data_IF_567680022927
#
_entry.id   IF_567680022927
#
_cell.length_a   1.000
_cell.length_b   1.000
_cell.length_c   1.000
_cell.angle_alpha   90.00
_cell.angle_beta   90.00
_cell.angle_gamma   90.00
#
_symmetry.space_group_name_H-M   'P 1'
#
loop_
_entity.id
_entity.type
_entity.pdbx_description
1 polymer ?
#
# COMPACT_ATOMS: atom_id res chain seq x y z
N UNK A 1 -21.94 1.82 17.81
CA UNK A 1 -21.97 1.52 16.71
C UNK A 1 -20.32 2.44 16.58
N UNK A 2 -18.94 1.63 16.25
CA UNK A 2 -17.94 2.11 16.19
C UNK A 2 -17.36 1.78 14.71
N UNK A 3 -17.38 2.92 14.10
CA UNK A 3 -16.62 3.12 12.67
C UNK A 3 -15.24 3.43 12.72
N UNK A 4 -14.62 1.86 13.38
CA UNK A 4 -13.14 1.89 13.40
C UNK A 4 -12.72 0.72 12.77
N UNK A 5 -12.99 -0.09 11.20
CA UNK A 5 -12.40 -0.81 11.17
C UNK A 5 -10.90 -0.58 9.95
N UNK A 6 -11.24 0.80 9.70
CA UNK A 6 -9.65 1.19 9.08
C UNK A 6 -9.61 2.40 8.75
N UNK A 7 -9.23 2.97 10.00
CA UNK A 7 -9.00 4.73 9.93
C UNK A 7 -7.88 5.07 9.06
N UNK A 8 -8.27 5.66 7.60
CA UNK A 8 -7.16 6.80 7.04
C UNK A 8 -6.17 7.23 7.84
N UNK A 9 -5.31 7.25 8.11
CA UNK A 9 -4.26 7.57 9.35
C UNK A 9 -4.55 8.98 9.40
N UNK A 10 -4.88 9.74 10.39
CA UNK A 10 -4.48 10.89 10.58
C UNK A 10 -2.89 10.80 10.68
N UNK A 11 -2.22 11.89 10.14
CA UNK A 11 -0.31 11.75 9.80
C UNK A 11 -0.44 12.12 11.39
N UNK A 12 -0.35 12.54 12.49
CA UNK A 12 0.18 12.11 13.66
C UNK A 12 0.47 11.62 14.54
N UNK A 13 0.36 9.94 14.24
CA UNK A 13 0.76 8.74 14.84
C UNK A 13 1.94 8.80 14.66
N UNK A 14 3.19 8.81 13.55
CA UNK A 14 4.26 8.62 13.29
C UNK A 14 5.07 9.45 13.98
N UNK A 15 4.81 10.57 15.01
CA UNK A 15 5.56 11.33 15.54
C UNK A 15 6.43 10.67 16.49
N UNK A 16 5.75 9.50 17.24
CA UNK A 16 6.10 8.57 18.58
C UNK A 16 7.77 8.03 18.16
N UNK A 17 7.52 7.41 16.88
CA UNK A 17 8.50 6.52 17.07
C UNK A 17 10.45 7.24 16.52
N UNK A 18 11.57 6.33 17.51
CA UNK A 18 12.37 6.81 17.43
C UNK A 18 13.46 7.05 16.30
N UNK A 19 12.91 5.67 15.55
CA UNK A 19 13.30 4.80 14.26
C UNK A 19 13.63 5.59 13.31
N UNK A 20 14.97 5.85 12.75
CA UNK A 20 14.93 6.12 11.33
C UNK A 20 14.21 6.48 10.30
N UNK A 21 13.92 7.08 9.65
CA UNK A 21 12.54 7.60 9.16
C UNK A 21 12.92 7.54 7.64
N UNK A 22 13.05 7.02 6.82
CA UNK A 22 13.16 6.58 5.03
C UNK A 22 12.35 6.93 4.27
N UNK A 23 12.56 7.35 3.06
CA UNK A 23 11.74 7.36 1.57
C UNK A 23 12.02 5.86 0.97
N UNK A 24 11.09 5.56 1.11
CA UNK A 24 11.03 4.04 0.91
C UNK A 24 9.98 4.12 -0.98
N UNK A 25 11.01 3.73 -1.62
CA UNK A 25 10.26 3.59 -3.24
C UNK A 25 10.04 2.17 -3.95
N UNK A 26 9.10 2.29 -4.21
CA UNK A 26 8.59 1.41 -5.16
C UNK A 26 8.26 1.32 -6.46
N UNK A 27 8.29 0.44 -7.34
CA UNK A 27 8.35 0.20 -8.93
C UNK A 27 7.10 -0.36 -8.81
N UNK A 28 6.28 -0.02 -10.29
CA UNK A 28 5.25 -1.07 -11.04
C UNK A 28 5.55 -0.96 -12.29
N UNK A 29 6.71 -1.46 -12.61
CA UNK A 29 6.81 -1.54 -14.01
C UNK A 29 6.01 -0.19 -14.97
N UNK A 30 5.77 -0.57 -16.25
CA UNK A 30 5.46 -0.09 -16.89
C UNK A 30 3.56 0.35 -16.94
N UNK A 31 2.78 -0.17 -15.62
CA UNK A 31 1.81 0.29 -15.33
C UNK A 31 1.09 1.26 -14.44
N UNK A 32 0.52 2.30 -14.59
CA UNK A 32 -0.09 3.33 -13.36
C UNK A 32 -0.67 2.39 -12.51
N UNK A 33 -0.59 2.39 -11.27
CA UNK A 33 -1.62 1.67 -10.70
C UNK A 33 -1.24 2.81 -9.48
N UNK A 34 -2.44 2.53 -8.45
CA UNK A 34 -2.58 3.30 -7.18
C UNK A 34 -1.85 2.13 -6.27
N UNK A 35 -0.48 3.20 -5.60
CA UNK A 35 0.15 1.65 -4.52
C UNK A 35 -0.97 2.35 -3.01
N UNK A 36 -0.50 1.75 -2.24
CA UNK A 36 -1.30 1.87 -0.84
C UNK A 36 -0.08 1.05 0.04
N UNK A 37 0.61 1.52 1.10
CA UNK A 37 1.10 0.85 2.28
C UNK A 37 0.39 0.79 3.03
N UNK A 38 0.23 -0.40 3.44
CA UNK A 38 -0.59 -1.11 4.99
C UNK A 38 0.43 -1.52 6.15
N UNK A 39 0.17 -0.63 7.51
CA UNK A 39 1.03 -1.23 8.60
C UNK A 39 -0.14 -1.96 9.27
N UNK A 40 0.28 -3.02 9.28
CA UNK A 40 -0.71 -4.06 10.25
C UNK A 40 -0.33 -3.59 11.92
N UNK A 41 0.85 -3.10 12.47
CA UNK A 41 0.94 -2.67 13.60
C UNK A 41 0.01 -1.53 14.01
N UNK A 42 -0.12 -0.47 13.19
CA UNK A 42 -1.06 0.39 13.42
C UNK A 42 -2.05 0.58 13.15
N UNK A 43 -2.77 -0.27 12.44
CA UNK A 43 -3.96 -1.04 11.54
C UNK A 43 -3.81 0.45 10.60
N UNK A 44 -2.93 0.78 9.79
CA UNK A 44 -3.27 2.20 8.71
C UNK A 44 -2.57 1.82 7.18
N UNK A 45 -3.19 2.92 6.77
CA UNK A 45 -3.35 2.89 5.23
C UNK A 45 -2.28 4.39 5.00
N UNK A 46 -1.19 4.27 3.89
CA UNK A 46 -0.85 5.74 3.72
C UNK A 46 -0.95 5.15 1.85
N UNK A 47 -1.25 6.17 0.62
CA UNK A 47 -1.29 5.97 -0.21
C UNK A 47 0.12 6.61 -0.91
N UNK A 48 0.94 5.90 -1.78
CA UNK A 48 2.12 6.34 -2.38
C UNK A 48 2.34 7.60 -3.24
N UNK A 49 3.24 8.29 -2.80
CA UNK A 49 3.11 9.62 -3.87
C UNK A 49 3.87 9.11 -5.05
N UNK A 50 2.90 9.48 -6.55
CA UNK A 50 3.95 9.10 -7.43
C UNK A 50 4.94 10.26 -8.42
N UNK A 51 6.28 9.90 -8.08
CA UNK A 51 7.48 10.42 -8.87
C UNK A 51 7.65 9.78 -10.14
N UNK A 52 7.04 10.25 -11.11
CA UNK A 52 7.51 10.26 -12.25
C UNK A 52 7.42 8.58 -12.76
N UNK A 53 8.34 7.84 -12.87
CA UNK A 53 8.02 6.31 -12.93
C UNK A 53 8.34 5.47 -12.22
N UNK A 54 7.86 6.07 -10.83
CA UNK A 54 7.91 5.48 -9.49
C UNK A 54 7.08 6.10 -8.45
N UNK A 55 6.88 5.09 -7.47
CA UNK A 55 6.22 5.79 -6.04
C UNK A 55 7.01 5.71 -4.66
N UNK A 56 7.04 6.55 -4.47
CA UNK A 56 7.73 7.33 -2.97
C UNK A 56 6.51 7.36 -2.07
N UNK A 57 6.67 6.82 -0.69
CA UNK A 57 6.55 6.79 0.32
C UNK A 57 6.79 7.16 1.67
N UNK A 58 6.86 8.02 1.79
CA UNK A 58 7.98 9.61 2.46
C UNK A 58 7.93 8.92 4.23
N UNK A 59 8.76 9.11 4.91
CA UNK A 59 8.91 9.48 6.38
C UNK A 59 8.41 8.40 7.34
N UNK A 60 8.92 6.92 6.06
CA UNK A 60 8.37 5.43 7.02
C UNK A 60 9.55 4.79 7.84
N UNK A 61 9.19 4.30 9.07
CA UNK A 61 10.54 4.16 10.00
C UNK A 61 11.13 2.98 9.03
N UNK A 62 12.10 2.77 8.92
CA UNK A 62 13.25 1.57 8.85
C UNK A 62 12.93 0.54 9.36
N UNK A 63 12.88 -0.53 8.83
CA UNK A 63 12.62 -1.65 9.20
C UNK A 63 11.50 -2.52 9.62
N UNK A 64 10.32 -1.02 9.35
CA UNK A 64 9.20 -2.04 9.44
C UNK A 64 8.70 -2.98 8.86
N UNK A 65 7.61 -4.04 9.29
CA UNK A 65 6.60 -4.75 8.35
C UNK A 65 5.58 -4.08 7.74
N UNK A 66 5.29 -3.83 6.64
CA UNK A 66 4.29 -2.61 5.43
C UNK A 66 3.65 -4.31 4.71
N UNK A 67 2.52 -3.77 4.21
CA UNK A 67 2.20 -4.58 3.09
C UNK A 67 1.62 -3.29 2.24
N UNK A 68 2.45 -3.64 0.73
CA UNK A 68 2.01 -3.43 0.06
C UNK A 68 0.74 -3.32 -1.16
N UNK A 69 -0.38 -2.67 -1.40
CA UNK A 69 -1.42 -3.01 -2.07
C UNK A 69 -1.65 -2.25 -3.14
N UNK A 70 -1.05 -2.59 -4.60
CA UNK A 70 -1.35 -1.93 -5.62
C UNK A 70 -2.79 -2.36 -6.62
N UNK A 71 -3.26 -1.18 -6.33
CA UNK A 71 -4.54 -1.10 -7.50
C UNK A 71 -4.04 -0.51 -9.11
N UNK A 72 -4.40 -1.26 -9.94
CA UNK A 72 -4.28 -1.25 -11.60
C UNK A 72 -5.67 -1.76 -11.88
N UNK A 73 -5.59 -0.69 -13.43
CA UNK A 73 -6.35 -1.35 -14.23
C UNK A 73 -5.88 -1.37 -15.55
N UNK A 74 -6.44 -3.03 -16.29
CA UNK A 74 -5.71 -3.49 -17.17
C UNK A 74 -7.07 -3.69 -18.04
N UNK A 75 -7.34 -3.04 -19.36
CA UNK A 75 -8.26 -3.49 -20.35
C UNK A 75 -9.72 -3.51 -19.54
N UNK A 76 -10.00 -2.23 -18.61
CA UNK A 76 -11.27 -2.00 -18.11
C UNK A 76 -11.21 -3.03 -16.98
N UNK A 77 -10.60 -4.00 -16.74
CA UNK A 77 -10.20 -4.91 -15.41
C UNK A 77 -9.60 -4.29 -14.39
N UNK A 78 -10.26 -4.29 -13.39
CA UNK A 78 -9.51 -4.28 -11.85
C UNK A 78 -8.52 -5.42 -11.77
N UNK A 79 -7.09 -4.63 -11.42
CA UNK A 79 -5.62 -5.74 -11.23
C UNK A 79 -5.85 -5.43 -9.50
N UNK A 80 -5.30 -6.30 -8.45
CA UNK A 80 -5.12 -6.27 -7.37
C UNK A 80 -3.77 -6.76 -7.07
N UNK A 81 -2.60 -6.10 -6.47
CA UNK A 81 -1.61 -6.46 -5.85
C UNK A 81 -1.43 -6.67 -4.72
N UNK A 82 -0.72 -7.87 -3.75
CA UNK A 82 -0.85 -7.43 -2.49
C UNK A 82 1.19 -8.21 -2.66
N UNK A 83 1.53 -7.31 -1.68
CA UNK A 83 3.16 -7.94 -1.60
C UNK A 83 3.81 -7.52 -0.15
N UNK A 84 3.63 -8.34 0.59
CA UNK A 84 4.19 -8.35 2.19
C UNK A 84 5.74 -7.42 2.10
N UNK A 85 6.36 -6.66 2.35
CA UNK A 85 7.88 -6.17 2.39
C UNK A 85 8.12 -5.84 3.73
N UNK A 86 9.72 -5.39 3.68
CA UNK A 86 10.02 -4.53 5.32
C UNK A 86 10.75 -3.51 4.56
N UNK A 87 10.32 -2.22 5.10
CA UNK A 87 10.70 -0.77 5.10
C UNK A 87 12.12 -0.97 5.20
N UNK A 88 13.34 -0.77 3.97
CA UNK A 88 14.78 -1.01 3.71
C UNK A 88 14.80 0.35 2.61
N UNK A 89 16.25 0.35 2.54
CA UNK A 89 16.70 1.62 1.48
C UNK A 89 16.53 1.46 0.18
N UNK A 90 16.79 -0.15 -0.36
CA UNK A 90 16.32 -0.79 -1.58
C UNK A 90 15.07 -0.47 -2.05
N UNK A 91 14.50 -0.66 -2.98
CA UNK A 91 13.70 -0.31 -4.15
C UNK A 91 12.76 -1.37 -4.35
N UNK A 92 11.00 -1.35 -4.03
CA UNK A 92 10.23 -2.44 -3.95
C UNK A 92 9.98 -2.87 -5.07
N UNK A 93 10.06 -3.93 -5.67
CA UNK A 93 9.85 -4.11 -7.00
C UNK A 93 8.18 -4.99 -6.93
N UNK A 94 7.22 -4.41 -6.82
CA UNK A 94 5.84 -5.07 -7.54
C UNK A 94 5.45 -5.39 -8.68
N UNK A 95 5.24 -6.68 -9.07
CA UNK A 95 5.20 -7.55 -9.76
C UNK A 95 3.99 -8.80 -9.42
N UNK A 96 3.25 -9.18 -9.85
CA UNK A 96 2.27 -10.22 -9.83
C UNK A 96 0.81 -9.42 -9.62
N UNK A 97 0.41 -8.16 -10.67
CA UNK A 97 -0.99 -7.83 -10.56
C UNK A 97 -1.82 -8.92 -11.18
N UNK A 98 -2.50 -9.23 -10.11
CA UNK A 98 -3.60 -10.59 -10.46
C UNK A 98 -4.96 -9.69 -10.72
N UNK A 99 -5.95 -9.93 -12.37
CA UNK A 99 -7.33 -9.57 -11.81
C UNK A 99 -8.36 -10.04 -11.10
N UNK A 100 -9.23 -9.07 -10.24
CA UNK A 100 -9.83 -9.97 -9.36
C UNK A 100 -11.32 -8.93 -10.34
N UNK A 101 -12.40 -9.75 -10.16
CA UNK A 101 -13.72 -9.31 -11.13
C UNK A 101 -14.24 -8.91 -9.68
N UNK A 102 -15.06 -7.64 -9.75
CA UNK A 102 -15.93 -6.93 -9.30
C UNK A 102 -17.03 -7.84 -8.54
N UNK A 103 -17.62 -8.09 -9.72
CA UNK A 103 -18.44 -9.93 -8.81
C UNK A 103 -17.83 -10.78 -7.59
N UNK A 104 -16.23 -11.05 -7.40
CA UNK A 104 -15.94 -11.65 -6.43
C UNK A 104 -15.66 -10.57 -5.35
N UNK A 105 -14.72 -9.48 -5.82
CA UNK A 105 -15.03 -8.72 -4.82
C UNK A 105 -15.98 -8.00 -3.60
N UNK A 106 -17.53 -8.08 -4.88
CA UNK A 106 -18.66 -8.03 -4.09
C UNK A 106 -18.94 -9.25 -3.37
N UNK A 107 -18.55 -9.94 -3.50
CA UNK A 107 -19.08 -11.76 -2.55
C UNK A 107 -18.17 -11.77 -1.57
N UNK A 108 -16.52 -11.77 -1.54
CA UNK A 108 -16.00 -11.35 -0.08
C UNK A 108 -16.52 -10.07 0.81
N UNK A 109 -16.98 -8.57 0.18
CA UNK A 109 -16.95 -7.87 1.11
C UNK A 109 -18.51 -8.12 1.95
N UNK A 110 -18.87 -8.21 1.09
CA UNK A 110 -20.63 -9.05 2.11
C UNK A 110 -20.67 -10.00 2.93
N UNK A 111 -19.40 -10.98 2.71
CA UNK A 111 -19.27 -12.35 3.83
C UNK A 111 -18.27 -11.21 4.88
N UNK A 112 -18.02 -10.48 5.06
CA UNK A 112 -17.62 -9.67 6.53
C UNK A 112 -18.43 -8.93 7.36
#
# INVERSE_FOLDING_TARGET
MSASKFGWINCDRFWETKDPKIDYYAETGSMTSKLYLVFEDINSIMPATQEGDRYVFRNIPLGRKVKIVGIGYINKTPQLVVTNSKVSKSELQISGFKPFKLDELKKELNSF
#
